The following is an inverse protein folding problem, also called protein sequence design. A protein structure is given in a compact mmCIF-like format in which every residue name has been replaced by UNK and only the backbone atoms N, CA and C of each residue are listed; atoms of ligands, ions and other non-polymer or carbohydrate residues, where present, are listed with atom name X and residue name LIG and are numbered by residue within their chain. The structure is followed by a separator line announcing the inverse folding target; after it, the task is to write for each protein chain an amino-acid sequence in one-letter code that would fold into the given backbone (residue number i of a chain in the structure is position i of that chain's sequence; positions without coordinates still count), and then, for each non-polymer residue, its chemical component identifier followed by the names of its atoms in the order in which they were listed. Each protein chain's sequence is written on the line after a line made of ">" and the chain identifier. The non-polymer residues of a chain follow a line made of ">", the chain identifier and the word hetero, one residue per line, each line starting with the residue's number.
data_IF_888648296867
#
_entry.id   IF_888648296867
#
_cell.length_a   1.000
_cell.length_b   1.000
_cell.length_c   1.000
_cell.angle_alpha   90.00
_cell.angle_beta   90.00
_cell.angle_gamma   90.00
#
_symmetry.space_group_name_H-M   'P 1'
#
loop_
_entity.id
_entity.type
_entity.pdbx_description
1 polymer ?
#
# COMPACT_ATOMS: atom_id res chain seq x y z
N UNK A 1 10.90 -27.83 -8.59
CA UNK A 1 11.76 -27.22 -7.60
C UNK A 1 11.32 -26.08 -6.94
N UNK A 2 11.11 -26.05 -5.34
CA UNK A 2 10.72 -25.79 -4.59
C UNK A 2 11.48 -24.13 -4.69
N UNK A 3 10.96 -22.99 -5.14
CA UNK A 3 11.51 -21.81 -4.80
C UNK A 3 11.60 -21.28 -3.28
N UNK A 4 13.53 -21.16 -3.34
CA UNK A 4 13.26 -20.96 -1.81
C UNK A 4 13.05 -19.18 -2.12
N UNK A 5 12.30 -19.42 -0.94
CA UNK A 5 11.70 -17.16 -0.26
C UNK A 5 12.53 -17.61 0.93
N UNK A 6 13.01 -16.43 0.93
CA UNK A 6 13.37 -15.56 2.23
C UNK A 6 12.23 -15.63 3.33
N UNK A 7 12.40 -15.46 4.78
CA UNK A 7 11.32 -15.61 5.70
C UNK A 7 10.87 -14.53 5.88
N UNK A 8 11.46 -13.50 5.23
CA UNK A 8 11.07 -12.25 5.32
C UNK A 8 10.11 -11.80 4.69
N UNK A 9 10.18 -12.33 3.03
CA UNK A 9 8.80 -12.38 2.31
C UNK A 9 7.81 -13.49 1.99
N UNK A 10 8.06 -14.16 2.88
CA UNK A 10 7.08 -15.48 3.27
C UNK A 10 6.25 -15.39 3.84
N UNK A 11 6.62 -14.87 5.24
CA UNK A 11 5.77 -14.27 6.28
C UNK A 11 5.54 -12.89 6.57
N UNK A 12 5.21 -12.36 5.39
CA UNK A 12 5.26 -10.69 5.11
C UNK A 12 3.49 -10.34 5.60
N UNK A 13 2.88 -9.89 6.47
CA UNK A 13 1.40 -9.60 6.88
C UNK A 13 1.18 -9.15 5.47
N UNK A 14 -0.37 -9.83 5.10
CA UNK A 14 -1.48 -9.70 3.64
C UNK A 14 -2.64 -9.02 4.14
N UNK A 15 -2.61 -9.01 5.19
CA UNK A 15 -3.88 -8.33 6.31
C UNK A 15 -3.54 -7.83 7.32
N UNK A 16 -4.42 -6.52 8.04
CA UNK A 16 -4.12 -6.11 8.81
C UNK A 16 -4.35 -6.78 10.14
N UNK A 17 -5.53 -7.59 10.45
CA UNK A 17 -5.36 -8.58 11.65
C UNK A 17 -3.81 -9.62 11.78
N UNK A 18 -3.55 -9.66 10.59
CA UNK A 18 -1.64 -10.49 10.61
C UNK A 18 -0.63 -9.86 10.99
N UNK A 19 -0.83 -8.33 11.10
CA UNK A 19 -0.09 -7.24 11.75
C UNK A 19 0.01 -7.46 13.65
N UNK A 20 1.09 -7.84 13.74
CA UNK A 20 1.56 -7.92 15.37
C UNK A 20 1.82 -6.46 15.69
N UNK A 21 1.01 -6.10 17.15
CA UNK A 21 1.78 -5.54 17.77
C UNK A 21 1.22 -3.72 17.44
N UNK A 22 0.22 -3.98 16.19
CA UNK A 22 0.09 -2.09 15.70
C UNK A 22 -1.69 -2.42 15.87
N UNK A 23 -2.42 -2.91 16.40
CA UNK A 23 -3.67 -3.01 16.76
C UNK A 23 -4.33 -1.78 17.12
N UNK A 24 -4.12 -0.68 17.51
CA UNK A 24 -4.54 0.86 17.27
C UNK A 24 -4.63 1.08 16.04
N UNK A 25 -3.69 0.97 15.60
CA UNK A 25 -3.82 1.90 14.10
C UNK A 25 -4.10 0.85 12.97
N UNK A 26 -4.20 -0.34 13.15
CA UNK A 26 -5.04 -1.68 12.28
C UNK A 26 -6.69 -1.11 12.26
N UNK A 27 -6.82 -0.98 13.83
CA UNK A 27 -8.81 -0.76 13.51
C UNK A 27 -8.88 1.03 13.24
N UNK A 28 -8.15 1.54 13.31
CA UNK A 28 -8.40 3.26 12.71
C UNK A 28 -8.14 3.09 11.37
N UNK A 29 -7.34 2.93 10.98
CA UNK A 29 -7.58 2.32 9.20
C UNK A 29 -8.32 1.65 8.86
N UNK A 30 -8.58 0.66 9.39
CA UNK A 30 -10.20 -0.58 9.18
C UNK A 30 -11.10 0.97 9.23
N UNK A 31 -11.33 1.36 10.47
CA UNK A 31 -12.83 2.32 10.39
C UNK A 31 -12.34 3.10 9.59
N UNK A 32 -11.34 3.88 9.29
CA UNK A 32 -11.54 4.94 7.60
C UNK A 32 -12.02 4.25 6.50
N UNK A 33 -11.81 3.21 6.21
CA UNK A 33 -12.35 2.60 5.20
C UNK A 33 -13.51 2.55 5.10
N UNK A 34 -14.38 1.97 6.60
CA UNK A 34 -15.85 1.48 6.62
C UNK A 34 -16.90 2.50 6.50
N UNK A 35 -16.19 3.68 7.22
CA UNK A 35 -17.14 5.20 7.37
C UNK A 35 -16.37 5.68 5.48
N UNK A 36 -15.99 5.42 5.17
CA UNK A 36 -15.41 5.83 3.87
C UNK A 36 -14.65 7.77 3.90
N UNK A 37 -14.09 7.31 5.39
CA UNK A 37 -13.40 8.32 5.48
C UNK A 37 -11.87 9.01 5.39
N UNK A 38 -11.03 8.13 4.09
CA UNK A 38 -9.86 8.08 4.07
C UNK A 38 -9.19 8.97 3.50
N UNK A 39 -8.09 9.59 4.02
CA UNK A 39 -7.36 10.96 4.08
C UNK A 39 -6.76 10.53 2.48
N UNK A 40 -6.56 12.00 1.59
CA UNK A 40 -5.91 11.78 0.35
C UNK A 40 -4.07 11.28 0.49
N UNK A 41 -3.61 11.90 1.55
CA UNK A 41 -2.46 11.40 2.48
C UNK A 41 -2.19 10.94 3.45
N UNK A 42 -1.29 9.77 3.68
CA UNK A 42 -0.73 9.32 5.19
C UNK A 42 0.02 9.27 5.57
N UNK A 43 0.99 9.68 6.21
CA UNK A 43 2.54 9.51 6.46
C UNK A 43 2.72 8.38 7.86
N UNK A 44 3.40 7.29 7.46
CA UNK A 44 3.73 6.50 8.17
C UNK A 44 5.11 6.55 8.73
N UNK A 45 5.22 6.60 10.39
CA UNK A 45 6.34 7.17 10.80
C UNK A 45 6.53 5.94 11.79
N UNK A 46 8.38 5.99 12.02
CA UNK A 46 8.80 4.70 12.80
C UNK A 46 10.03 4.14 12.10
N UNK A 47 10.47 3.15 13.34
CA UNK A 47 11.84 2.92 12.87
C UNK A 47 12.16 1.66 12.00
N UNK A 48 13.46 0.93 11.49
CA UNK A 48 13.22 0.72 9.86
C UNK A 48 12.45 -1.00 10.59
N UNK A 49 11.63 -1.83 9.72
CA UNK A 49 11.25 -2.91 9.96
C UNK A 49 9.95 -3.12 10.66
N UNK A 50 9.39 -1.83 11.47
CA UNK A 50 8.08 -1.92 12.50
C UNK A 50 7.04 -2.13 11.09
N UNK A 51 7.09 -2.26 9.61
CA UNK A 51 5.95 -2.52 9.06
C UNK A 51 5.27 -1.12 8.13
N UNK A 52 5.76 -0.24 8.30
CA UNK A 52 5.19 1.14 7.75
C UNK A 52 4.72 0.50 5.95
N UNK A 53 5.48 -0.27 5.48
CA UNK A 53 5.29 -0.49 3.86
C UNK A 53 4.94 -1.45 3.77
N UNK A 54 4.48 -2.46 4.19
CA UNK A 54 3.52 -3.17 4.81
C UNK A 54 2.04 -2.34 5.35
N UNK A 55 1.91 -2.04 6.15
CA UNK A 55 0.65 -1.73 6.45
C UNK A 55 0.44 -0.52 5.27
N UNK A 56 1.09 0.10 4.45
CA UNK A 56 0.96 0.53 3.39
C UNK A 56 0.24 0.63 2.05
N UNK A 57 0.80 -1.08 1.93
CA UNK A 57 0.49 -2.26 0.97
C UNK A 57 -0.99 -2.62 1.28
N UNK A 58 -1.15 -3.27 2.47
CA UNK A 58 -2.18 -3.54 2.79
C UNK A 58 -3.51 -2.75 2.47
N UNK A 59 -3.28 -1.56 3.22
CA UNK A 59 -4.59 -0.43 2.64
C UNK A 59 -4.85 -0.07 1.15
N UNK A 60 -3.81 -0.59 0.35
CA UNK A 60 -3.26 0.15 -0.56
C UNK A 60 -4.35 -1.05 -1.55
N UNK A 61 -4.18 -2.43 -1.38
CA UNK A 61 -4.72 -3.87 -1.43
C UNK A 61 -6.39 -3.68 -1.33
N UNK A 62 -6.58 -3.06 0.31
CA UNK A 62 -7.88 -2.75 0.99
C UNK A 62 -8.65 -1.86 -0.19
N UNK A 63 -8.69 -1.29 0.10
CA UNK A 63 -9.49 0.14 -0.82
C UNK A 63 -9.35 0.26 -2.33
N UNK A 64 -8.62 -0.69 -3.07
CA UNK A 64 -9.20 -1.15 -4.58
C UNK A 64 -9.57 -2.66 -4.17
N UNK A 65 -9.76 -3.44 -3.64
CA UNK A 65 -10.74 -4.50 -3.53
C UNK A 65 -11.97 -3.99 -2.89
N UNK A 66 -13.05 -3.75 -3.44
CA UNK A 66 -14.24 -3.13 -2.96
C UNK A 66 -15.40 -4.44 -2.84
N UNK A 67 -14.91 -5.47 -2.31
CA UNK A 67 -15.80 -6.72 -1.91
C UNK A 67 -16.40 -7.54 -2.56
N UNK A 68 -16.17 -7.52 -4.39
CA UNK A 68 -16.56 -8.12 -5.39
C UNK A 68 -15.52 -9.17 -6.01
N UNK A 69 -14.28 -8.81 -6.10
CA UNK A 69 -13.71 -9.50 -6.94
C UNK A 69 -12.15 -10.26 -6.36
N UNK A 70 -12.47 -11.61 -6.41
CA UNK A 70 -11.47 -12.70 -6.23
C UNK A 70 -10.36 -12.68 -7.12
N UNK A 71 -10.34 -11.80 -7.92
CA UNK A 71 -8.59 -11.30 -8.74
C UNK A 71 -7.62 -10.24 -8.18
N UNK A 72 -7.28 -10.92 -7.29
CA UNK A 72 -5.85 -10.22 -6.83
C UNK A 72 -5.03 -9.36 -7.32
N UNK A 73 -5.09 -10.01 -8.84
CA UNK A 73 -3.77 -9.15 -9.53
C UNK A 73 -4.20 -8.23 -10.85
N UNK A 74 -5.21 -7.96 -10.68
CA UNK A 74 -5.73 -6.50 -11.42
C UNK A 74 -5.80 -5.31 -10.68
N UNK A 75 -5.94 -5.24 -9.44
CA UNK A 75 -5.49 -4.51 -8.45
C UNK A 75 -3.84 -3.90 -8.52
N UNK A 76 -3.16 -4.51 -8.62
CA UNK A 76 -1.83 -4.73 -8.92
C UNK A 76 -1.48 -2.92 -10.23
N UNK A 77 -1.69 -3.09 -10.56
CA UNK A 77 -1.91 -1.99 -11.83
C UNK A 77 -1.84 -0.41 -11.03
N UNK A 78 -2.79 -0.61 -10.05
CA UNK A 78 -3.04 1.10 -9.59
C UNK A 78 -2.13 1.38 -8.01
N UNK A 79 -1.37 0.94 -7.79
CA UNK A 79 -0.37 0.71 -6.73
C UNK A 79 0.91 0.76 -7.39
N UNK A 80 1.42 1.75 -7.32
CA UNK A 80 2.82 2.27 -7.61
C UNK A 80 3.77 2.54 -6.35
N UNK A 81 4.94 1.60 -6.14
CA UNK A 81 5.68 2.09 -5.11
C UNK A 81 7.00 3.04 -5.73
N UNK A 82 7.33 3.81 -5.03
CA UNK A 82 8.79 4.40 -5.58
C UNK A 82 9.60 4.25 -3.81
N UNK A 83 10.83 3.78 -4.54
CA UNK A 83 11.77 4.05 -2.87
C UNK A 83 12.74 5.11 -3.12
N UNK A 84 11.78 6.32 -2.09
CA UNK A 84 12.54 7.51 -1.87
C UNK A 84 14.06 7.27 -1.36
N UNK A 85 14.65 6.50 -1.59
CA UNK A 85 16.00 6.63 -1.34
C UNK A 85 16.97 6.29 -1.69
N UNK A 86 16.36 5.37 -3.13
CA UNK A 86 16.70 5.25 -4.81
C UNK A 86 16.80 6.36 -5.65
N UNK A 87 15.78 6.95 -5.52
CA UNK A 87 14.87 8.13 -6.68
C UNK A 87 14.89 9.40 -5.79
N UNK A 88 15.34 9.99 -5.31
CA UNK A 88 16.20 11.09 -4.66
C UNK A 88 15.96 12.46 -5.51
N UNK A 89 15.94 12.46 -6.71
CA UNK A 89 16.19 13.34 -7.59
C UNK A 89 15.05 14.58 -7.39
N UNK A 90 14.91 15.62 -8.16
CA UNK A 90 13.97 16.37 -8.19
C UNK A 90 13.16 16.00 -9.47
N UNK A 91 13.81 15.51 -10.20
CA UNK A 91 13.40 15.16 -11.84
C UNK A 91 12.32 13.91 -11.67
N UNK A 92 12.69 13.04 -10.82
CA UNK A 92 11.93 11.88 -10.35
C UNK A 92 10.50 11.99 -9.59
N UNK A 93 10.35 13.29 -9.01
CA UNK A 93 9.51 13.70 -8.17
C UNK A 93 8.69 14.65 -8.86
N UNK A 94 9.14 14.98 -9.72
CA UNK A 94 8.61 15.71 -11.28
C UNK A 94 7.99 14.78 -12.07
N UNK A 95 8.47 13.70 -12.54
CA UNK A 95 8.24 12.81 -13.37
C UNK A 95 6.62 11.90 -12.95
N UNK A 96 6.63 11.50 -11.11
CA UNK A 96 5.54 11.14 -10.39
C UNK A 96 4.27 12.15 -10.16
N UNK A 97 4.79 13.45 -10.79
CA UNK A 97 4.00 14.34 -10.40
C UNK A 97 3.13 14.22 -11.58
N UNK A 98 4.04 14.54 -13.05
CA UNK A 98 2.76 14.13 -14.14
C UNK A 98 1.84 13.23 -14.28
N UNK A 99 2.21 12.23 -13.39
CA UNK A 99 1.74 10.43 -13.70
C UNK A 99 0.54 10.99 -12.98
N UNK A 100 0.64 11.27 -12.03
CA UNK A 100 -0.75 11.02 -11.09
C UNK A 100 -1.75 12.06 -11.79
N UNK A 101 -1.34 12.64 -12.78
CA UNK A 101 -2.69 13.49 -13.47
C UNK A 101 -3.59 12.61 -14.00
N UNK A 102 -2.86 11.03 -14.81
CA UNK A 102 -3.84 10.56 -15.38
C UNK A 102 -4.47 8.95 -14.43
N UNK A 103 -5.95 9.12 -14.38
CA UNK A 103 -6.52 8.47 -13.88
C UNK A 103 -6.36 7.34 -13.69
N UNK A 104 -7.21 6.18 -12.68
CA UNK A 104 -6.94 4.66 -12.81
C UNK A 104 -7.53 4.13 -13.84
N UNK A 105 -6.70 3.20 -14.55
CA UNK A 105 -7.74 2.47 -15.20
C UNK A 105 -8.38 1.10 -14.78
N UNK A 106 -8.49 1.08 -13.72
CA UNK A 106 -9.48 -0.22 -13.11
C UNK A 106 -9.34 0.22 -11.38
N UNK A 107 -10.47 0.01 -10.95
CA UNK A 107 -10.87 -0.02 -9.52
C UNK A 107 -11.11 1.73 -9.35
N UNK A 108 -11.05 1.92 -8.02
CA UNK A 108 -11.25 3.15 -7.50
C UNK A 108 -9.96 4.38 -7.08
N UNK A 109 -9.23 3.95 -6.45
CA UNK A 109 -8.18 4.74 -5.97
C UNK A 109 -6.74 4.48 -7.06
N UNK A 110 -6.03 5.55 -7.33
CA UNK A 110 -4.39 5.43 -7.63
C UNK A 110 -3.66 5.94 -6.40
N UNK A 111 -2.89 4.76 -5.89
CA UNK A 111 -2.23 4.81 -5.02
C UNK A 111 -0.61 4.66 -4.85
N UNK A 112 -0.13 5.52 -4.30
CA UNK A 112 1.56 5.74 -4.80
C UNK A 112 1.86 5.63 -3.03
N UNK A 113 3.10 4.57 -2.46
CA UNK A 113 3.92 4.60 -1.65
C UNK A 113 4.82 4.83 -1.86
N UNK A 114 5.46 5.93 -1.11
CA UNK A 114 6.99 6.59 -1.53
C UNK A 114 7.71 6.02 0.07
#
# INVERSE_FOLDING_TARGET
>A
MNDFVVSALKYRPNTFESVIGQNSITKTLENAIKQNQLPQALLFCGPRGVGKTTCARILAKKINSNGTEKNSNDFSYNIFELDAASNNGVDDIRNLVDQVRIPPQIGKYKVYII
#
